data_IF_654209089520
#
_entry.id   IF_654209089520
#
_cell.length_a   1.000
_cell.length_b   1.000
_cell.length_c   1.000
_cell.angle_alpha   90.00
_cell.angle_beta   90.00
_cell.angle_gamma   90.00
#
_symmetry.space_group_name_H-M   'P 1'
#
loop_
_entity.id
_entity.type
_entity.pdbx_description
1 polymer ?
#
# COMPACT_ATOMS: atom_id res chain seq x y z
N UNK A 1 8.39 52.05 -22.55
CA UNK A 1 8.58 51.30 -21.39
C UNK A 1 8.14 49.61 -21.03
N UNK A 2 8.32 48.64 -20.95
CA UNK A 2 7.94 47.50 -21.85
C UNK A 2 7.45 46.70 -20.51
N UNK A 3 6.30 45.40 -20.62
CA UNK A 3 5.91 44.48 -19.64
C UNK A 3 6.63 43.61 -19.75
N UNK A 4 7.81 43.50 -19.73
CA UNK A 4 8.94 42.52 -19.79
C UNK A 4 9.23 41.97 -17.96
N UNK A 5 8.71 43.05 -16.61
CA UNK A 5 9.63 42.96 -15.40
C UNK A 5 7.92 41.95 -14.48
N UNK A 6 7.65 41.55 -14.82
CA UNK A 6 6.30 40.70 -14.22
C UNK A 6 6.65 38.94 -13.50
N UNK A 7 8.28 38.46 -14.37
CA UNK A 7 7.98 37.24 -14.39
C UNK A 7 9.48 36.59 -13.72
N UNK A 8 10.77 37.60 -13.12
CA UNK A 8 11.86 37.42 -12.48
C UNK A 8 11.75 36.68 -11.57
N UNK A 9 10.44 36.55 -10.42
CA UNK A 9 10.63 36.26 -8.99
C UNK A 9 9.55 35.15 -8.98
N UNK A 10 9.60 33.91 -9.77
CA UNK A 10 8.41 32.84 -9.83
C UNK A 10 9.49 31.50 -9.46
N UNK A 11 9.91 31.20 -8.17
CA UNK A 11 10.74 29.87 -8.09
C UNK A 11 10.01 28.74 -8.81
N UNK A 12 11.37 28.59 -9.96
CA UNK A 12 10.57 27.20 -10.68
C UNK A 12 10.10 26.17 -10.17
N UNK A 13 8.83 25.81 -10.39
CA UNK A 13 7.78 25.16 -9.80
C UNK A 13 8.76 23.70 -9.09
N UNK A 14 9.54 23.19 -10.12
CA UNK A 14 10.44 22.02 -9.22
C UNK A 14 10.87 22.92 -7.81
N UNK A 15 11.28 23.71 -8.05
CA UNK A 15 12.34 24.18 -6.32
C UNK A 15 11.41 24.37 -5.53
N UNK A 16 9.61 24.58 -5.75
CA UNK A 16 8.97 24.68 -4.92
C UNK A 16 8.69 23.58 -4.46
N UNK A 17 8.63 22.24 -4.78
CA UNK A 17 8.41 21.02 -5.26
C UNK A 17 9.37 20.38 -4.14
N UNK A 18 10.66 21.10 -4.08
CA UNK A 18 12.00 20.35 -3.39
C UNK A 18 11.75 20.93 -2.08
N UNK A 19 11.31 22.50 -1.82
CA UNK A 19 11.37 23.02 -0.91
C UNK A 19 10.26 22.79 0.46
N UNK A 20 9.05 22.36 -0.75
CA UNK A 20 7.70 21.76 0.43
C UNK A 20 8.10 20.48 0.62
N UNK A 21 8.80 19.55 0.14
CA UNK A 21 8.99 17.83 0.55
C UNK A 21 9.88 18.00 1.02
N UNK A 22 11.15 19.29 1.32
CA UNK A 22 12.10 18.94 2.69
C UNK A 22 11.31 20.00 3.88
N UNK A 23 10.34 20.46 3.63
CA UNK A 23 9.74 20.70 4.90
C UNK A 23 9.04 19.88 5.35
N UNK A 24 8.55 19.14 4.96
CA UNK A 24 7.27 18.09 5.01
C UNK A 24 8.05 16.91 5.49
N UNK A 25 9.29 16.58 5.38
CA UNK A 25 10.31 15.38 5.67
C UNK A 25 10.90 16.10 6.72
N UNK A 26 10.79 17.34 6.72
CA UNK A 26 11.28 17.59 8.15
C UNK A 26 10.23 17.69 9.44
N UNK A 27 8.93 18.02 8.66
CA UNK A 27 8.10 17.91 9.81
C UNK A 27 7.65 16.82 9.96
N UNK A 28 7.45 16.26 9.25
CA UNK A 28 7.45 14.17 9.65
C UNK A 28 8.12 14.27 10.53
N UNK A 29 9.58 14.11 9.87
CA UNK A 29 10.27 13.58 11.22
C UNK A 29 10.83 14.32 12.69
N UNK A 30 9.93 15.54 12.79
CA UNK A 30 10.02 16.14 14.13
C UNK A 30 8.85 15.73 14.61
N UNK A 31 7.83 15.24 14.27
CA UNK A 31 6.32 15.07 14.87
C UNK A 31 6.39 13.65 14.67
N UNK A 32 7.33 12.93 15.65
CA UNK A 32 8.08 12.14 16.07
C UNK A 32 6.46 10.97 16.63
N UNK A 33 5.40 11.49 17.66
CA UNK A 33 4.43 10.70 18.12
C UNK A 33 3.65 10.20 17.03
N UNK A 34 3.11 11.24 15.58
CA UNK A 34 2.81 10.66 15.20
C UNK A 34 3.06 9.62 13.91
N UNK A 35 4.34 9.84 13.05
CA UNK A 35 5.19 8.93 12.49
C UNK A 35 5.51 7.52 12.79
N UNK A 36 5.95 7.68 14.14
CA UNK A 36 6.07 6.91 14.79
C UNK A 36 5.65 5.76 15.70
N UNK A 37 4.60 5.91 15.91
CA UNK A 37 3.21 5.42 16.06
C UNK A 37 2.37 4.89 15.58
N UNK A 38 2.62 5.45 14.25
CA UNK A 38 2.33 4.51 13.03
C UNK A 38 2.90 3.46 12.84
N UNK A 39 4.24 3.36 12.42
CA UNK A 39 5.28 2.44 12.24
C UNK A 39 5.14 1.25 13.43
N UNK A 40 5.08 1.75 14.73
CA UNK A 40 4.66 0.62 15.65
C UNK A 40 3.73 -0.33 15.56
N UNK A 41 2.63 0.67 15.20
CA UNK A 41 1.27 -0.34 14.70
C UNK A 41 1.56 -1.19 13.63
N UNK A 42 2.22 -0.75 12.47
CA UNK A 42 2.51 -1.84 11.31
C UNK A 42 3.50 -2.72 12.34
N UNK A 43 4.33 -2.63 12.55
CA UNK A 43 5.21 -3.99 13.31
C UNK A 43 4.66 -4.76 13.86
N UNK A 44 3.51 -4.37 14.86
CA UNK A 44 2.64 -4.77 16.28
C UNK A 44 1.50 -5.55 15.08
N UNK A 45 0.94 -5.41 14.27
CA UNK A 45 0.02 -5.91 13.03
C UNK A 45 1.08 -7.26 12.48
N UNK A 46 2.45 -6.80 11.45
CA UNK A 46 3.58 -7.87 10.89
C UNK A 46 3.64 -8.96 11.83
N UNK A 47 3.63 -8.54 13.03
CA UNK A 47 3.90 -9.41 14.40
C UNK A 47 2.92 -10.50 14.46
N UNK A 48 2.00 -9.98 14.90
CA UNK A 48 0.80 -10.60 15.13
C UNK A 48 0.32 -11.39 13.96
N UNK A 49 0.37 -11.16 12.86
CA UNK A 49 -0.09 -12.07 11.52
C UNK A 49 1.15 -12.91 11.65
N UNK A 50 2.10 -12.78 11.36
CA UNK A 50 3.34 -14.06 11.33
C UNK A 50 3.55 -14.46 12.26
N UNK A 51 2.70 -14.32 13.21
CA UNK A 51 3.04 -15.46 14.27
C UNK A 51 2.04 -16.49 14.75
N UNK A 52 0.66 -15.63 14.35
CA UNK A 52 -0.88 -16.88 13.99
C UNK A 52 -0.37 -17.54 13.07
N UNK A 53 0.75 -17.77 11.81
CA UNK A 53 1.07 -18.37 10.68
C UNK A 53 2.31 -18.90 11.00
N UNK A 54 2.93 -19.14 12.26
CA UNK A 54 4.39 -19.72 11.88
C UNK A 54 4.35 -20.96 11.37
N UNK A 55 5.51 -21.59 10.68
CA UNK A 55 5.82 -22.59 10.38
C UNK A 55 5.27 -23.68 9.59
N UNK A 56 4.78 -22.83 8.55
CA UNK A 56 3.21 -23.10 7.30
C UNK A 56 4.36 -24.59 6.92
N UNK A 57 3.74 -25.95 6.82
CA UNK A 57 4.51 -26.71 6.82
C UNK A 57 4.55 -26.87 4.93
N UNK A 58 4.84 -28.32 4.17
CA UNK A 58 5.15 -28.24 2.72
C UNK A 58 4.21 -29.10 2.11
N UNK A 59 2.88 -29.04 2.55
CA UNK A 59 1.59 -29.80 1.79
C UNK A 59 0.77 -28.94 0.85
N UNK A 60 -0.03 -30.01 0.13
CA UNK A 60 -1.05 -28.79 -0.59
C UNK A 60 -1.76 -28.14 0.36
N UNK A 61 -2.48 -28.49 1.19
CA UNK A 61 -3.50 -27.77 2.57
C UNK A 61 -2.22 -26.58 2.84
N UNK A 62 -0.76 -26.56 2.67
CA UNK A 62 0.04 -25.42 3.08
C UNK A 62 -0.30 -24.24 2.53
N UNK A 63 -0.45 -24.78 0.51
CA UNK A 63 -0.20 -23.48 -0.16
C UNK A 63 -1.79 -22.79 0.16
N UNK A 64 -2.60 -23.31 0.77
CA UNK A 64 -4.15 -22.49 0.93
C UNK A 64 -3.89 -21.06 2.07
N UNK A 65 -3.38 -21.98 3.03
CA UNK A 65 -2.87 -20.99 4.31
C UNK A 65 -1.60 -20.39 4.01
N UNK A 66 -0.64 -20.70 3.39
CA UNK A 66 0.32 -19.23 2.91
C UNK A 66 0.00 -17.84 2.38
N UNK A 67 -0.70 -19.12 1.04
CA UNK A 67 -1.61 -18.40 0.12
C UNK A 67 -3.19 -16.44 1.22
N UNK A 68 -3.44 -17.39 1.90
CA UNK A 68 -4.25 -16.74 3.36
C UNK A 68 -3.52 -15.91 4.16
N UNK A 69 -2.36 -16.02 4.39
CA UNK A 69 -1.25 -15.00 5.40
C UNK A 69 -0.93 -13.98 4.41
N UNK A 70 -1.00 -14.44 3.34
CA UNK A 70 -0.01 -12.92 2.38
C UNK A 70 -1.47 -12.14 2.00
N UNK A 71 -2.41 -12.30 1.60
CA UNK A 71 -3.69 -11.88 1.69
C UNK A 71 -4.32 -11.04 2.60
N UNK A 72 -4.54 -11.44 3.84
CA UNK A 72 -4.58 -11.22 5.09
C UNK A 72 -3.39 -10.09 5.52
N UNK A 73 -1.84 -10.17 5.52
CA UNK A 73 -0.93 -9.24 5.62
C UNK A 73 -1.38 -7.46 4.32
N UNK A 74 -1.44 -8.14 3.50
CA UNK A 74 -1.56 -6.99 2.35
C UNK A 74 -3.16 -6.36 3.07
N UNK A 75 -4.18 -6.98 2.94
CA UNK A 75 -5.69 -6.16 3.44
C UNK A 75 -5.11 -5.43 4.73
N UNK A 76 -4.46 -6.06 5.82
CA UNK A 76 -4.56 -5.18 6.84
C UNK A 76 -3.59 -4.30 7.03
N UNK A 77 -2.44 -4.38 6.21
CA UNK A 77 -1.39 -3.07 6.12
C UNK A 77 -2.69 -1.99 5.74
N UNK A 78 -3.06 -2.16 4.43
CA UNK A 78 -4.40 -1.47 4.17
C UNK A 78 -4.92 -0.88 4.72
N UNK A 79 -5.74 -1.85 5.36
CA UNK A 79 -7.06 -1.16 6.44
C UNK A 79 -6.07 -0.31 7.63
N UNK A 80 -4.63 -0.61 8.18
CA UNK A 80 -4.25 0.46 9.22
C UNK A 80 -4.12 1.30 8.95
N UNK A 81 -3.68 1.52 7.06
CA UNK A 81 -3.94 2.92 6.35
C UNK A 81 -4.95 4.18 7.24
N UNK A 82 -5.97 3.67 7.30
CA UNK A 82 -6.96 4.64 7.80
C UNK A 82 -6.88 4.99 8.97
N UNK A 83 -5.79 4.74 9.81
CA UNK A 83 -5.92 5.80 11.12
C UNK A 83 -5.07 6.70 10.93
N UNK A 84 -4.30 6.89 9.52
CA UNK A 84 -3.89 8.35 9.31
C UNK A 84 -4.67 9.41 8.68
N UNK A 85 -6.15 8.74 8.83
CA UNK A 85 -6.84 10.13 8.06
C UNK A 85 -7.21 11.12 8.20
N UNK A 86 -7.30 11.59 9.92
CA UNK A 86 -7.31 12.59 10.66
C UNK A 86 -6.64 13.45 10.25
N UNK A 87 -4.84 13.23 9.97
CA UNK A 87 -3.91 13.74 10.06
C UNK A 87 -3.85 14.27 8.62
N UNK A 88 -4.01 13.75 7.46
CA UNK A 88 -4.50 13.93 5.99
C UNK A 88 -5.62 15.09 5.97
N UNK A 89 -5.97 14.86 7.15
CA UNK A 89 -7.25 16.22 6.67
C UNK A 89 -7.19 17.56 7.16
N UNK A 90 -6.03 17.12 8.19
CA UNK A 90 -5.77 18.46 9.03
C UNK A 90 -4.68 19.32 8.35
N UNK A 91 -4.04 18.63 7.38
CA UNK A 91 -3.05 19.41 6.48
C UNK A 91 -3.55 19.46 5.13
N UNK A 92 -4.71 19.08 4.78
CA UNK A 92 -5.50 19.64 3.36
C UNK A 92 -5.93 20.96 4.11
N UNK A 93 -6.52 20.85 5.48
CA UNK A 93 -7.16 22.59 5.94
C UNK A 93 -6.06 23.29 5.93
N UNK A 94 -5.09 22.94 6.28
CA UNK A 94 -3.88 23.69 6.63
C UNK A 94 -4.03 24.40 5.20
N UNK A 95 -3.38 23.76 4.57
CA UNK A 95 -3.27 23.56 2.79
C UNK A 95 -4.41 24.70 2.24
N UNK A 96 -5.35 24.02 2.57
CA UNK A 96 -7.32 25.20 1.52
C UNK A 96 -6.60 26.46 2.64
N UNK A 97 -6.34 26.76 3.90
CA UNK A 97 -6.25 28.19 4.43
C UNK A 97 -4.99 28.71 3.43
N UNK A 98 -3.61 27.76 3.23
CA UNK A 98 -2.70 28.86 2.99
C UNK A 98 -2.78 29.06 1.46
N UNK A 99 -3.59 28.67 0.63
CA UNK A 99 -3.86 29.02 -0.86
C UNK A 99 -4.89 29.72 -0.79
N UNK A 100 -5.45 29.57 -0.29
CA UNK A 100 -6.76 31.21 -0.08
C UNK A 100 -5.82 32.79 0.04
N UNK A 101 -4.54 32.76 0.14
CA UNK A 101 -3.26 33.31 0.17
C UNK A 101 -2.31 33.79 -0.93
N UNK A 102 -2.71 32.45 -2.46
CA UNK A 102 -2.21 32.22 -3.50
C UNK A 102 -0.77 32.00 -3.56
N UNK A 103 -0.36 31.17 -2.61
CA UNK A 103 0.94 30.60 -2.52
C UNK A 103 1.23 29.92 -3.55
N UNK A 104 0.56 28.87 -3.28
CA UNK A 104 1.05 27.21 -4.31
C UNK A 104 -0.33 26.36 -5.09
N UNK A 105 0.18 25.85 -6.20
CA UNK A 105 -0.89 25.04 -7.13
C UNK A 105 -1.10 23.96 -6.02
N UNK A 106 -2.17 23.53 -6.19
CA UNK A 106 -2.70 22.18 -5.65
C UNK A 106 -1.91 20.91 -5.91
N UNK A 107 -1.98 20.93 -7.15
CA UNK A 107 -0.78 19.97 -7.83
C UNK A 107 0.70 20.14 -7.25
N UNK A 108 1.01 20.79 -6.43
CA UNK A 108 1.95 21.33 -5.85
C UNK A 108 2.42 20.42 -4.86
N UNK A 109 1.03 20.93 -3.50
CA UNK A 109 0.73 20.53 -2.53
C UNK A 109 1.00 18.98 -2.64
N UNK A 110 0.30 18.29 -3.56
CA UNK A 110 -0.24 16.68 -3.91
C UNK A 110 0.99 15.53 -4.20
N UNK A 111 1.81 16.43 -4.74
CA UNK A 111 3.28 15.87 -4.76
C UNK A 111 4.42 16.42 -4.09
N UNK A 112 4.21 17.29 -3.34
CA UNK A 112 5.10 17.63 -2.59
C UNK A 112 4.77 16.35 -1.53
N UNK A 113 3.50 16.12 -0.69
CA UNK A 113 3.49 15.18 0.49
C UNK A 113 3.37 13.89 -0.16
N UNK A 114 3.21 13.78 -1.50
CA UNK A 114 3.42 12.24 -2.00
C UNK A 114 4.25 12.33 -1.73
N UNK A 115 5.91 12.57 -2.42
CA UNK A 115 6.84 12.69 -2.30
C UNK A 115 7.63 12.58 -0.95
N UNK A 116 7.31 13.32 -0.01
CA UNK A 116 7.40 13.21 1.25
C UNK A 116 6.79 12.13 2.29
N UNK A 117 5.97 11.60 1.51
CA UNK A 117 5.89 10.07 2.03
C UNK A 117 6.76 8.78 1.87
N UNK A 118 7.17 8.77 0.54
CA UNK A 118 8.31 7.93 0.17
C UNK A 118 9.30 7.32 1.08
N UNK A 119 10.03 7.96 1.84
CA UNK A 119 10.86 7.17 2.97
C UNK A 119 10.32 6.66 4.08
N UNK A 120 9.02 7.05 4.18
CA UNK A 120 8.41 6.59 5.74
C UNK A 120 7.69 4.94 5.31
N UNK A 121 7.05 5.40 4.07
CA UNK A 121 5.88 3.93 3.45
C UNK A 121 7.20 3.00 3.42
N UNK A 122 8.40 3.56 2.54
CA UNK A 122 9.94 2.52 2.30
C UNK A 122 10.30 1.72 3.53
N UNK A 123 10.33 2.40 4.75
CA UNK A 123 10.42 1.87 6.29
C UNK A 123 9.75 1.34 6.62
N UNK A 124 8.19 1.90 6.36
CA UNK A 124 7.19 0.89 7.06
C UNK A 124 6.95 -0.69 6.12
N UNK A 125 7.74 -0.55 4.62
CA UNK A 125 7.53 -1.35 4.10
C UNK A 125 8.95 -2.69 4.09
N UNK A 126 9.73 -2.11 4.11
CA UNK A 126 10.85 -3.16 4.81
C UNK A 126 11.12 -3.89 5.67
N UNK A 127 10.15 -3.11 6.86
CA UNK A 127 10.43 -3.25 8.38
C UNK A 127 9.42 -4.22 8.30
N UNK A 128 8.36 -4.25 7.70
CA UNK A 128 6.77 -4.84 8.29
C UNK A 128 7.00 -5.99 7.57
N UNK A 129 7.39 -5.89 6.07
CA UNK A 129 8.30 -7.21 5.23
C UNK A 129 8.85 -8.04 5.65
N UNK A 130 9.78 -7.82 6.41
CA UNK A 130 11.28 -8.86 7.09
C UNK A 130 10.66 -9.29 8.16
N UNK A 131 9.74 -8.65 9.18
CA UNK A 131 9.24 -9.23 10.10
C UNK A 131 8.13 -10.39 9.37
N UNK A 132 7.24 -10.36 8.61
CA UNK A 132 6.42 -11.18 8.26
C UNK A 132 7.17 -12.62 7.17
N UNK A 133 8.29 -12.10 6.42
CA UNK A 133 8.71 -13.11 5.26
C UNK A 133 9.30 -13.91 6.12
N UNK A 134 10.30 -13.39 7.49
CA UNK A 134 10.98 -14.58 7.98
C UNK A 134 9.71 -15.20 8.87
N UNK A 135 9.47 -14.88 9.72
CA UNK A 135 8.16 -15.60 10.35
C UNK A 135 7.58 -16.70 9.89
N UNK A 136 6.91 -16.40 8.50
CA UNK A 136 5.89 -17.54 8.09
C UNK A 136 7.43 -18.42 7.26
N UNK A 137 8.15 -18.13 6.93
CA UNK A 137 9.36 -19.16 6.48
C UNK A 137 8.87 -19.27 4.63
N UNK A 138 8.62 -17.83 3.99
CA UNK A 138 9.15 -17.74 2.84
C UNK A 138 10.24 -18.15 1.88
N UNK A 139 9.99 -18.46 0.82
CA UNK A 139 11.52 -18.62 0.29
C UNK A 139 12.86 -17.68 0.34
N UNK A 140 13.49 -18.89 1.08
CA UNK A 140 15.00 -17.88 1.46
C UNK A 140 15.97 -17.43 0.09
N UNK A 141 15.30 -16.49 -0.85
CA UNK A 141 16.56 -16.05 -1.55
C UNK A 141 16.24 -14.15 -1.71
N UNK A 142 16.99 -13.60 -1.91
CA UNK A 142 16.69 -11.98 -1.79
C UNK A 142 16.39 -11.50 -2.64
N UNK A 143 16.14 -12.19 -4.13
CA UNK A 143 15.47 -11.80 -5.25
C UNK A 143 14.09 -11.56 -4.78
N UNK A 144 13.69 -12.26 -3.91
CA UNK A 144 12.17 -13.07 -3.84
C UNK A 144 11.59 -11.92 -3.00
N UNK A 145 12.49 -11.84 -1.86
CA UNK A 145 12.39 -10.87 -0.59
C UNK A 145 12.07 -9.25 -1.28
N UNK A 146 12.86 -8.74 -2.54
CA UNK A 146 13.29 -7.61 -2.51
C UNK A 146 11.84 -7.44 -3.56
N UNK A 147 11.26 -8.49 -4.28
CA UNK A 147 10.19 -8.37 -5.16
C UNK A 147 9.20 -8.42 -3.76
N UNK A 148 8.63 -8.62 -2.94
CA UNK A 148 8.00 -8.65 -1.66
C UNK A 148 7.65 -7.15 -1.42
N UNK A 149 8.87 -6.85 -1.04
CA UNK A 149 9.16 -5.14 -0.62
C UNK A 149 8.69 -4.24 -1.60
N UNK A 150 9.39 -4.11 -2.79
CA UNK A 150 8.91 -4.02 -3.54
C UNK A 150 7.40 -3.69 -3.64
N UNK A 151 6.85 -4.63 -4.18
CA UNK A 151 5.40 -4.95 -4.42
C UNK A 151 4.57 -3.92 -2.89
N UNK A 152 4.82 -4.56 -1.61
CA UNK A 152 4.11 -3.70 -0.46
C UNK A 152 4.60 -2.41 -0.37
N UNK A 153 5.77 -1.99 -0.87
CA UNK A 153 5.86 -0.88 -0.84
C UNK A 153 5.14 -0.02 -2.00
N UNK A 154 5.28 -0.28 -3.24
CA UNK A 154 3.99 -0.10 -4.43
C UNK A 154 2.11 -0.17 -4.00
N UNK A 155 2.01 -0.86 -3.20
CA UNK A 155 0.82 -1.07 -2.68
C UNK A 155 0.47 0.27 -1.48
N UNK A 156 1.86 0.15 -0.72
CA UNK A 156 1.27 1.27 0.12
C UNK A 156 1.52 3.28 -0.61
N UNK A 157 2.17 2.84 -1.10
CA UNK A 157 1.79 3.99 -2.39
C UNK A 157 1.20 4.34 -3.24
N UNK A 158 0.33 3.31 -3.42
CA UNK A 158 -0.95 3.79 -3.94
C UNK A 158 -2.29 3.88 -3.14
N UNK A 159 -1.93 3.38 -2.19
CA UNK A 159 -2.87 3.77 -0.96
C UNK A 159 -2.66 5.34 -0.40
N UNK A 160 -1.22 5.57 -0.22
CA UNK A 160 -1.19 6.73 0.07
C UNK A 160 -1.88 7.83 -0.67
N UNK A 161 -1.86 7.40 -2.13
CA UNK A 161 -2.60 8.01 -3.10
C UNK A 161 -3.92 8.27 -3.40
N UNK A 162 -4.49 7.17 -2.90
CA UNK A 162 -5.62 7.04 -3.03
C UNK A 162 -6.42 7.95 -1.48
N UNK A 163 -5.70 7.77 -0.34
CA UNK A 163 -6.14 8.62 0.91
C UNK A 163 -6.18 9.66 0.63
N UNK A 164 -5.13 10.35 0.24
CA UNK A 164 -5.01 12.10 -0.82
C UNK A 164 -6.40 12.33 -1.61
N UNK A 165 -7.00 11.60 -2.37
CA UNK A 165 -7.86 12.09 -3.52
C UNK A 165 -9.07 11.81 -2.33
N UNK A 166 -9.37 10.82 -1.75
CA UNK A 166 -10.63 10.88 -0.73
C UNK A 166 -10.43 12.06 0.52
N UNK A 167 -9.14 12.16 0.58
CA UNK A 167 -9.49 13.34 1.71
C UNK A 167 -9.90 14.31 1.31
N UNK A 168 -9.28 14.70 0.11
CA UNK A 168 -9.64 16.16 -0.54
C UNK A 168 -10.87 16.19 -0.96
N UNK A 169 -11.69 15.07 -1.43
CA UNK A 169 -13.00 15.18 -2.18
C UNK A 169 -13.54 15.78 -0.49
N UNK A 170 -13.63 14.63 0.45
CA UNK A 170 -14.18 14.67 2.01
C UNK A 170 -13.69 15.37 3.24
N UNK A 171 -13.86 16.91 3.00
CA UNK A 171 -13.01 17.32 4.25
C UNK A 171 -13.73 17.32 5.74
N UNK A 172 -13.92 16.13 5.64
CA UNK A 172 -15.20 15.56 7.20
C UNK A 172 -14.18 14.12 7.07
N UNK A 173 -13.93 14.21 8.68
CA UNK A 173 -12.96 13.05 9.03
C UNK A 173 -13.64 11.59 8.67
N UNK A 174 -15.17 11.64 8.92
CA UNK A 174 -16.34 10.51 9.15
C UNK A 174 -16.53 10.09 8.03
N UNK A 175 -16.83 11.09 7.01
CA UNK A 175 -16.74 10.66 5.73
C UNK A 175 -16.31 9.76 4.90
N UNK A 176 -14.63 10.75 4.80
CA UNK A 176 -13.63 10.44 4.47
C UNK A 176 -13.49 8.79 4.78
N UNK A 177 -13.41 8.22 6.24
CA UNK A 177 -13.24 7.18 6.95
C UNK A 177 -14.24 6.13 6.50
N UNK A 178 -15.30 6.62 6.25
CA UNK A 178 -16.37 5.75 5.82
C UNK A 178 -16.45 5.19 4.53
N UNK A 179 -15.56 6.14 3.44
CA UNK A 179 -15.42 6.27 1.80
C UNK A 179 -14.41 4.95 1.90
N UNK A 180 -13.32 5.12 2.44
CA UNK A 180 -12.26 4.52 2.46
C UNK A 180 -12.01 2.97 2.88
N UNK A 181 -13.24 2.61 3.97
CA UNK A 181 -12.98 1.35 4.33
C UNK A 181 -14.29 1.16 3.10
N UNK A 182 -14.98 1.20 2.73
CA UNK A 182 -15.62 0.93 1.87
C UNK A 182 -15.15 0.29 0.75
N UNK A 183 -14.70 1.13 0.18
CA UNK A 183 -13.90 0.82 -1.03
C UNK A 183 -12.68 -0.34 -0.59
N UNK A 184 -11.72 0.13 0.72
CA UNK A 184 -11.27 -1.08 1.41
C UNK A 184 -11.67 -2.99 1.04
N UNK A 185 -12.67 -2.91 1.48
CA UNK A 185 -13.50 -4.05 1.57
C UNK A 185 -13.74 -4.65 0.28
N UNK A 186 -14.17 -3.57 -0.31
CA UNK A 186 -14.69 -4.09 -2.12
C UNK A 186 -13.30 -4.53 -2.92
N UNK A 187 -12.24 -3.87 -2.79
CA UNK A 187 -11.10 -4.28 -3.09
C UNK A 187 -10.26 -5.48 -2.83
N UNK A 188 -10.62 -5.71 -1.28
CA UNK A 188 -10.42 -7.11 -0.86
C UNK A 188 -11.23 -8.28 -1.35
N UNK A 189 -12.35 -7.87 -1.43
CA UNK A 189 -13.36 -9.33 -2.06
C UNK A 189 -13.18 -9.52 -3.68
N UNK A 190 -12.33 -8.70 -4.28
CA UNK A 190 -11.82 -8.54 -5.96
C UNK A 190 -10.74 -8.74 -5.76
N UNK A 191 -9.68 -9.16 -4.34
CA UNK A 191 -8.33 -9.58 -4.74
C UNK A 191 -8.32 -10.58 -5.07
N UNK A 192 -8.49 -11.75 -5.97
CA UNK A 192 -8.45 -13.26 -6.43
C UNK A 192 -8.24 -14.20 -4.75
N UNK A 193 -8.13 -14.20 -3.76
CA UNK A 193 -8.24 -15.04 -2.49
C UNK A 193 -9.55 -15.74 -2.61
N UNK A 194 -10.73 -15.51 -2.31
CA UNK A 194 -12.26 -15.50 -2.16
C UNK A 194 -12.36 -16.75 -3.24
N UNK A 195 -12.01 -15.56 -4.65
CA UNK A 195 -12.85 -16.68 -6.19
C UNK A 195 -11.27 -16.12 -6.48
N UNK A 196 -10.99 -17.04 -7.33
CA UNK A 196 -9.99 -16.69 -8.48
C UNK A 196 -10.81 -16.08 -9.50
N UNK A 197 -10.33 -15.02 -9.95
CA UNK A 197 -10.73 -13.87 -11.29
C UNK A 197 -11.07 -14.00 -12.14
N UNK A 198 -10.98 -15.32 -12.58
CA UNK A 198 -11.28 -15.74 -14.26
C UNK A 198 -13.12 -16.19 -13.70
N UNK A 199 -13.35 -16.43 -12.35
CA UNK A 199 -14.67 -17.20 -11.97
C UNK A 199 -15.40 -16.09 -11.95
N UNK A 200 -15.12 -14.75 -11.51
CA UNK A 200 -15.82 -13.69 -10.45
C UNK A 200 -17.19 -13.10 -12.01
N UNK A 201 -18.48 -12.70 -11.39
CA UNK A 201 -19.55 -12.43 -12.15
C UNK A 201 -19.12 -11.24 -12.89
N UNK A 202 -18.93 -11.42 -14.37
CA UNK A 202 -18.59 -10.75 -15.30
C UNK A 202 -18.89 -8.72 -15.51
N UNK A 203 -20.04 -8.73 -14.70
CA UNK A 203 -20.73 -7.35 -15.13
C UNK A 203 -20.00 -6.15 -14.49
N UNK A 204 -19.87 -6.32 -13.16
CA UNK A 204 -18.81 -5.31 -12.42
C UNK A 204 -18.11 -5.49 -11.53
N UNK A 205 -17.16 -7.05 -11.11
CA UNK A 205 -16.81 -7.61 -10.16
C UNK A 205 -15.44 -7.91 -11.00
N UNK A 206 -15.42 -8.46 -12.18
CA UNK A 206 -14.06 -8.69 -12.95
C UNK A 206 -13.79 -7.51 -13.76
N UNK A 207 -14.60 -6.64 -14.55
CA UNK A 207 -14.68 -5.31 -15.06
C UNK A 207 -15.38 -4.80 -14.74
N UNK A 208 -15.12 -3.39 -13.90
CA UNK A 208 -14.01 -2.34 -14.12
C UNK A 208 -13.38 -3.07 -12.64
N UNK A 209 -13.81 -3.70 -11.62
CA UNK A 209 -13.32 -3.25 -10.34
C UNK A 209 -12.34 -4.27 -9.93
N UNK A 210 -11.82 -5.57 -10.44
CA UNK A 210 -10.59 -6.17 -10.51
C UNK A 210 -9.68 -5.45 -11.65
N UNK A 211 -9.69 -4.76 -12.34
CA UNK A 211 -8.94 -3.82 -12.81
C UNK A 211 -8.26 -2.35 -12.73
N UNK A 212 -8.89 -2.07 -11.49
CA UNK A 212 -8.68 -1.13 -11.10
C UNK A 212 -8.14 -1.18 -9.53
N UNK A 213 -7.92 -2.20 -9.07
CA UNK A 213 -7.90 -2.81 -7.03
C UNK A 213 -6.43 -3.08 -7.60
N UNK A 214 -5.63 -2.11 -7.11
CA UNK A 214 -4.25 -1.77 -6.83
C UNK A 214 -3.91 -3.21 -5.81
N UNK A 215 -4.89 -3.76 -4.94
CA UNK A 215 -4.68 -4.62 -4.19
C UNK A 215 -4.74 -6.24 -4.56
N UNK A 216 -5.81 -6.40 -6.02
CA UNK A 216 -5.51 -6.96 -6.42
C UNK A 216 -4.26 -7.62 -7.39
N UNK A 217 -3.84 -6.63 -7.49
CA UNK A 217 -2.44 -6.97 -8.37
C UNK A 217 -0.96 -6.77 -6.94
N UNK A 218 -1.41 -6.66 -6.09
CA UNK A 218 -0.27 -6.84 -5.05
C UNK A 218 -0.51 -8.53 -4.89
N UNK A 219 -1.58 -9.00 -4.08
CA UNK A 219 -1.83 -10.04 -3.85
C UNK A 219 -1.45 -10.92 -4.88
N UNK A 220 -1.67 -10.79 -5.56
CA UNK A 220 -1.16 -11.55 -7.52
C UNK A 220 0.05 -11.48 -7.53
N UNK A 221 0.62 -10.43 -7.60
CA UNK A 221 2.39 -10.90 -7.70
C UNK A 221 2.94 -11.60 -6.31
N UNK A 222 2.45 -11.13 -5.40
CA UNK A 222 3.21 -11.82 -3.80
C UNK A 222 2.76 -13.36 -4.19
N UNK A 223 1.73 -14.01 -5.13
CA UNK A 223 1.59 -15.28 -5.06
C UNK A 223 2.36 -15.39 -6.09
N UNK A 224 2.57 -15.45 -7.39
CA UNK A 224 3.51 -15.39 -8.19
C UNK A 224 4.74 -15.58 -7.64
N UNK A 225 5.25 -14.45 -7.45
CA UNK A 225 6.65 -14.38 -6.13
C UNK A 225 6.80 -15.59 -5.82
N UNK A 226 6.01 -16.25 -4.91
CA UNK A 226 6.58 -17.45 -4.01
C UNK A 226 6.29 -18.57 -4.91
N UNK A 227 5.42 -19.00 -5.55
CA UNK A 227 4.81 -20.14 -6.22
C UNK A 227 5.45 -20.45 -7.83
N UNK A 228 6.13 -19.50 -8.46
CA UNK A 228 6.83 -20.00 -10.17
C UNK A 228 7.77 -20.04 -9.54
N UNK A 229 7.92 -21.44 -10.44
CA UNK A 229 8.99 -22.80 -10.18
C UNK A 229 8.94 -23.56 -9.29
N UNK A 230 7.73 -23.30 -8.30
CA UNK A 230 7.56 -24.21 -7.50
C UNK A 230 7.03 -25.13 -7.40
N UNK A 231 7.48 -26.76 -6.87
CA UNK A 231 6.85 -28.03 -7.22
C UNK A 231 6.24 -28.71 -5.94
N UNK A 232 5.48 -29.18 -5.80
CA UNK A 232 4.29 -29.82 -4.51
C UNK A 232 3.98 -31.14 -5.05
N UNK A 233 4.90 -32.16 -3.71
CA UNK A 233 4.58 -33.34 -4.00
C UNK A 233 2.85 -33.93 -3.84
N UNK A 234 1.95 -34.78 -4.26
CA UNK A 234 1.14 -35.22 -4.29
C UNK A 234 0.62 -36.57 -4.48
N UNK A 235 0.99 -37.34 -3.09
CA UNK A 235 1.31 -38.20 -3.11
C UNK A 235 2.48 -38.93 -2.83
N UNK A 236 3.04 -40.28 -2.95
CA UNK A 236 3.66 -40.82 -3.17
C UNK A 236 4.96 -40.49 -3.94
N UNK A 237 4.66 -40.41 -5.55
CA UNK A 237 5.14 -40.41 -6.92
C UNK A 237 4.75 -39.03 -8.01
N UNK A 238 3.91 -38.51 -7.58
CA UNK A 238 3.77 -37.41 -8.51
C UNK A 238 3.81 -35.67 -7.56
N UNK A 239 4.51 -35.20 -8.32
CA UNK A 239 4.51 -33.65 -8.12
C UNK A 239 4.23 -32.67 -9.45
N UNK A 240 3.22 -31.51 -8.57
CA UNK A 240 2.29 -30.50 -9.50
C UNK A 240 3.16 -29.35 -9.71
N UNK A 241 3.17 -28.43 -10.70
CA UNK A 241 3.94 -27.24 -10.23
C UNK A 241 2.79 -25.72 -9.63
N UNK A 242 3.39 -25.54 -8.63
CA UNK A 242 2.88 -24.14 -7.87
C UNK A 242 2.06 -23.51 -8.44
N UNK A 243 1.85 -23.02 -9.66
CA UNK A 243 1.14 -22.18 -10.07
C UNK A 243 0.12 -23.19 -10.16
N UNK A 244 -0.08 -24.53 -10.80
CA UNK A 244 -1.17 -25.06 -10.74
C UNK A 244 -1.87 -25.50 -9.31
N UNK A 245 -1.04 -25.76 -8.56
CA UNK A 245 -1.60 -25.53 -6.99
C UNK A 245 -2.04 -24.61 -6.62
N UNK A 246 -2.11 -23.39 -6.96
CA UNK A 246 -2.83 -22.66 -6.33
C UNK A 246 -4.52 -21.97 -7.39
N UNK A 247 -4.53 -23.16 -8.52
CA UNK A 247 -5.55 -23.19 -9.37
C UNK A 247 -6.52 -23.67 -9.10
N UNK A 248 -6.59 -24.49 -7.80
CA UNK A 248 -7.21 -25.96 -7.39
C UNK A 248 -6.78 -27.03 -8.86
#
# INVERSE_FOLDING_TARGET
EGPYLKSKGRARDAARIGILTWRSLLIMSRDWKYFWSRLVLYMLLALSIGTIFIDIGHSLSSVVVRISAMFVFVSFLILLSVCGVPAHIDEIKIYSHEDSNRHSGTLVFLLGHFLASIPFLFLVSISSSLVFYFLIGLRNEFSFLMYFIITIFMCLLANEALMMIVAYIWLETYKCTLTLICLYVIMMLVAGYFRIRDAIPAAVWDYPLSYISFHTYAVQGLVENEYVDTSFAVGATRTIPGVQAVRG
#
